data_IF_906563670949
#
_entry.id   IF_906563670949
#
_cell.length_a   1.000
_cell.length_b   1.000
_cell.length_c   1.000
_cell.angle_alpha   90.00
_cell.angle_beta   90.00
_cell.angle_gamma   90.00
#
_symmetry.space_group_name_H-M   'P 1'
#
loop_
_entity.id
_entity.type
_entity.pdbx_description
1 polymer ?
#
# COMPACT_ATOMS: atom_id res chain seq x y z
N UNK A 1 16.15 -26.14 -8.68
CA UNK A 1 15.56 -25.80 -7.27
C UNK A 1 14.03 -26.47 -7.74
N UNK A 2 13.96 -27.71 -6.94
CA UNK A 2 12.23 -28.26 -7.33
C UNK A 2 11.45 -27.41 -6.76
N UNK A 3 10.16 -27.09 -7.40
CA UNK A 3 9.54 -26.53 -6.35
C UNK A 3 8.54 -27.31 -5.69
N UNK A 4 8.52 -27.50 -4.32
CA UNK A 4 7.71 -28.19 -3.70
C UNK A 4 6.33 -27.66 -3.55
N UNK A 5 5.41 -29.05 -4.19
CA UNK A 5 3.96 -28.40 -4.74
C UNK A 5 3.52 -27.83 -5.23
N UNK A 6 4.20 -27.82 -6.97
CA UNK A 6 4.07 -26.43 -7.60
C UNK A 6 2.99 -26.31 -7.68
N UNK A 7 1.76 -27.34 -7.82
CA UNK A 7 0.27 -26.81 -8.80
C UNK A 7 -0.72 -26.26 -7.33
N UNK A 8 -0.36 -26.15 -5.87
CA UNK A 8 -1.20 -25.40 -4.79
C UNK A 8 -0.20 -24.46 -3.87
N UNK A 9 -1.06 -23.23 -3.85
CA UNK A 9 -0.98 -21.57 -3.10
C UNK A 9 0.05 -21.28 -4.20
N UNK A 10 -0.05 -21.04 -5.97
CA UNK A 10 0.50 -20.21 -6.38
C UNK A 10 0.34 -19.16 -6.32
N UNK A 11 -1.24 -18.56 -6.90
CA UNK A 11 -1.62 -17.03 -6.31
C UNK A 11 -1.37 -16.55 -4.85
N UNK A 12 -1.49 -17.25 -3.99
CA UNK A 12 -1.38 -16.77 -2.48
C UNK A 12 0.43 -16.73 -2.57
N UNK A 13 1.54 -17.37 -2.75
CA UNK A 13 2.30 -16.87 -2.78
C UNK A 13 3.19 -15.89 -3.96
N UNK A 14 2.85 -15.86 -4.97
CA UNK A 14 2.77 -14.72 -5.80
C UNK A 14 2.32 -13.59 -5.22
N UNK A 15 1.12 -13.11 -4.37
CA UNK A 15 0.96 -12.38 -4.01
C UNK A 15 1.55 -12.02 -2.68
N UNK A 16 2.23 -13.06 -1.78
CA UNK A 16 2.71 -12.70 -0.55
C UNK A 16 4.41 -11.67 -1.31
N UNK A 17 4.49 -12.68 -2.25
CA UNK A 17 5.78 -12.17 -2.54
C UNK A 17 6.17 -10.93 -3.28
N UNK A 18 4.95 -10.11 -4.03
CA UNK A 18 4.90 -8.67 -4.82
C UNK A 18 4.52 -8.18 -3.39
N UNK A 19 3.40 -8.22 -2.30
CA UNK A 19 3.37 -7.68 -1.59
C UNK A 19 4.09 -7.17 -0.52
N UNK A 20 5.44 -8.01 -0.33
CA UNK A 20 6.71 -8.02 0.60
C UNK A 20 7.80 -7.06 0.00
N UNK A 21 7.68 -7.22 -1.53
CA UNK A 21 8.56 -6.66 -2.59
C UNK A 21 8.37 -4.97 -2.33
N UNK A 22 6.64 -5.02 -2.48
CA UNK A 22 6.02 -3.54 -2.76
C UNK A 22 6.74 -2.56 -1.19
N UNK A 23 6.51 -3.32 -0.40
CA UNK A 23 6.89 -3.11 1.23
C UNK A 23 8.63 -2.56 1.31
N UNK A 24 9.42 -3.42 0.87
CA UNK A 24 10.60 -3.15 0.72
C UNK A 24 11.09 -2.43 0.12
N UNK A 25 10.39 -2.15 -1.50
CA UNK A 25 10.72 -1.35 -2.05
C UNK A 25 10.10 0.05 -1.41
N UNK A 26 9.19 0.46 -0.61
CA UNK A 26 8.65 1.73 0.03
C UNK A 26 9.70 2.09 1.02
N UNK A 27 10.29 0.70 1.88
CA UNK A 27 11.30 1.16 2.73
C UNK A 27 12.45 1.91 2.23
N UNK A 28 12.57 1.02 0.86
CA UNK A 28 14.19 1.53 1.07
C UNK A 28 14.19 2.98 -0.01
N UNK A 29 13.10 3.43 -0.79
CA UNK A 29 12.55 4.97 -0.75
C UNK A 29 12.96 5.73 0.63
N UNK A 30 12.11 4.91 1.43
CA UNK A 30 12.36 6.23 2.90
C UNK A 30 13.81 5.54 3.48
N UNK A 31 14.28 4.90 3.19
CA UNK A 31 15.74 4.63 3.44
C UNK A 31 16.74 5.82 2.95
N UNK A 32 16.44 5.61 1.32
CA UNK A 32 17.36 6.90 0.56
C UNK A 32 17.08 8.32 1.13
N UNK A 33 15.78 8.91 1.58
CA UNK A 33 15.68 10.30 1.80
C UNK A 33 16.00 10.33 3.02
N UNK A 34 16.26 9.35 4.37
CA UNK A 34 16.78 9.40 5.75
C UNK A 34 18.64 9.50 5.42
N UNK A 35 19.07 8.50 4.83
CA UNK A 35 20.29 8.30 4.86
C UNK A 35 20.72 9.94 4.06
N UNK A 36 20.15 10.21 2.79
CA UNK A 36 20.89 11.31 2.62
C UNK A 36 20.52 12.82 3.16
N UNK A 37 19.36 12.92 3.99
CA UNK A 37 18.62 14.09 5.11
C UNK A 37 19.96 13.64 6.30
N UNK A 38 20.24 12.46 7.45
CA UNK A 38 21.06 12.33 8.38
C UNK A 38 22.67 11.85 8.38
N UNK A 39 22.85 11.43 7.36
CA UNK A 39 24.32 11.58 7.30
C UNK A 39 25.02 11.96 6.70
N UNK A 40 24.21 12.63 5.78
CA UNK A 40 24.70 13.62 4.28
C UNK A 40 25.69 13.09 2.77
N UNK A 41 25.16 11.40 3.18
CA UNK A 41 25.73 10.69 1.42
C UNK A 41 24.77 11.38 0.60
N UNK A 42 24.05 11.97 0.58
CA UNK A 42 23.45 13.10 -0.58
C UNK A 42 24.28 13.40 -1.90
N UNK A 43 25.48 13.43 -1.37
CA UNK A 43 26.95 13.95 -2.51
C UNK A 43 26.98 13.44 -3.65
N UNK A 44 26.73 14.33 -4.80
CA UNK A 44 26.08 13.47 -5.90
C UNK A 44 27.43 12.73 -6.43
N UNK A 45 27.65 11.72 -6.90
CA UNK A 45 28.51 10.89 -7.55
C UNK A 45 28.87 11.44 -8.98
N UNK A 46 29.35 12.65 -9.19
CA UNK A 46 29.65 13.62 -10.50
C UNK A 46 28.32 13.68 -11.04
N UNK A 47 28.66 14.35 -12.24
CA UNK A 47 27.62 15.18 -12.93
C UNK A 47 26.88 13.89 -14.02
N UNK A 48 26.96 12.84 -13.60
CA UNK A 48 26.09 11.26 -14.12
C UNK A 48 24.31 11.35 -13.80
N UNK A 49 23.72 12.02 -14.45
CA UNK A 49 22.19 11.72 -13.89
C UNK A 49 21.57 10.48 -14.76
N UNK A 50 20.84 9.75 -14.52
CA UNK A 50 20.38 8.64 -14.42
C UNK A 50 19.70 9.11 -16.17
N UNK A 51 19.87 8.31 -17.42
CA UNK A 51 19.20 9.47 -18.66
C UNK A 51 17.95 8.60 -18.56
N UNK A 52 17.21 7.91 -17.69
CA UNK A 52 15.71 7.53 -17.64
C UNK A 52 15.00 8.31 -16.86
N UNK A 53 15.59 8.93 -15.54
CA UNK A 53 14.76 9.35 -14.64
C UNK A 53 14.94 11.13 -14.07
N UNK A 54 16.46 11.58 -14.46
CA UNK A 54 17.11 12.73 -14.23
C UNK A 54 17.35 12.83 -12.32
N UNK A 55 17.44 11.60 -11.93
CA UNK A 55 18.16 11.73 -10.65
C UNK A 55 19.05 11.85 -9.98
N UNK A 56 20.04 12.57 -9.38
CA UNK A 56 21.32 12.63 -8.95
C UNK A 56 21.74 11.25 -8.68
N UNK A 57 22.50 10.84 -9.26
CA UNK A 57 23.16 9.50 -8.64
C UNK A 57 24.45 10.15 -7.48
N UNK A 58 23.56 9.27 -6.44
CA UNK A 58 24.15 9.21 -4.73
C UNK A 58 24.52 8.49 -4.00
N UNK A 59 25.46 8.29 -3.29
CA UNK A 59 25.87 7.04 -2.53
C UNK A 59 24.65 6.44 -1.96
N UNK A 60 23.66 7.01 -1.54
CA UNK A 60 22.35 6.81 -0.91
C UNK A 60 21.28 5.54 -2.16
N UNK A 61 21.75 5.96 -2.93
CA UNK A 61 20.72 5.19 -4.31
C UNK A 61 21.28 4.27 -4.60
N UNK A 62 23.12 4.25 -4.43
CA UNK A 62 23.95 2.84 -4.76
C UNK A 62 23.66 1.46 -3.73
N UNK A 63 23.52 2.25 -2.48
CA UNK A 63 23.00 1.46 -0.81
C UNK A 63 21.47 0.98 -0.97
N UNK A 64 20.61 1.86 -1.28
CA UNK A 64 19.02 1.45 -1.28
C UNK A 64 18.95 0.65 -2.50
N UNK A 65 19.53 0.70 -3.45
CA UNK A 65 19.18 -0.58 -5.16
C UNK A 65 19.97 -1.83 -4.00
N UNK A 66 21.17 -1.39 -3.64
CA UNK A 66 21.92 -3.04 -3.38
C UNK A 66 21.18 -3.46 -2.17
N UNK A 67 20.76 -2.93 -0.93
CA UNK A 67 19.63 -3.47 -0.04
C UNK A 67 18.20 -4.20 -1.02
N UNK A 68 17.61 -3.13 -1.51
CA UNK A 68 16.37 -3.48 -2.32
C UNK A 68 16.88 -4.94 -2.83
N UNK A 69 17.85 -5.37 -3.97
CA UNK A 69 17.99 -6.52 -4.50
C UNK A 69 18.48 -7.67 -3.52
N UNK A 70 19.36 -7.94 -2.41
CA UNK A 70 19.29 -8.51 -1.79
C UNK A 70 18.54 -8.69 -0.50
N UNK A 71 17.64 -7.43 -0.10
CA UNK A 71 16.14 -8.13 0.06
C UNK A 71 15.28 -9.03 -0.89
N UNK A 72 15.06 -8.60 -1.59
CA UNK A 72 14.43 -8.94 -2.65
C UNK A 72 14.35 -10.60 -2.67
N UNK A 73 16.33 -11.26 -2.94
CA UNK A 73 16.39 -11.98 -2.56
C UNK A 73 16.16 -13.08 -1.69
N UNK A 74 16.37 -12.65 -0.71
CA UNK A 74 16.35 -13.15 1.11
C UNK A 74 15.15 -13.33 1.07
N UNK A 75 13.89 -12.66 0.59
CA UNK A 75 12.28 -12.35 0.88
C UNK A 75 11.90 -14.11 0.00
N UNK A 76 12.68 -13.88 -0.93
CA UNK A 76 12.12 -15.77 -1.63
C UNK A 76 12.69 -16.50 -1.59
N UNK A 77 13.68 -16.47 -0.67
CA UNK A 77 14.50 -17.60 -0.23
C UNK A 77 13.61 -17.85 1.06
N UNK A 78 13.15 -16.92 2.01
CA UNK A 78 12.11 -17.04 3.37
C UNK A 78 11.19 -17.72 2.85
N UNK A 79 10.24 -17.04 2.03
CA UNK A 79 9.15 -17.62 1.21
C UNK A 79 8.97 -18.94 1.02
N UNK A 80 10.57 -19.44 0.52
CA UNK A 80 10.09 -20.88 -0.09
C UNK A 80 10.57 -21.50 0.92
N UNK A 81 10.72 -21.54 1.99
CA UNK A 81 11.14 -22.54 2.94
C UNK A 81 9.54 -22.85 3.60
N UNK A 82 9.26 -24.50 3.36
CA UNK A 82 8.43 -25.57 3.67
C UNK A 82 7.36 -24.77 4.78
N UNK A 83 7.98 -24.73 5.63
CA UNK A 83 6.96 -23.96 7.17
C UNK A 83 5.86 -22.78 6.30
N UNK A 84 6.59 -21.89 5.69
CA UNK A 84 5.92 -20.94 5.00
C UNK A 84 5.39 -20.98 4.05
N UNK A 85 5.62 -22.12 3.07
CA UNK A 85 5.01 -22.11 2.53
C UNK A 85 3.70 -23.14 2.44
N UNK A 86 4.02 -23.91 3.60
CA UNK A 86 2.44 -25.01 3.86
C UNK A 86 1.57 -24.02 4.75
N UNK A 87 1.80 -22.49 5.52
CA UNK A 87 0.82 -21.94 6.24
C UNK A 87 0.29 -21.08 4.85
N UNK A 88 0.76 -20.42 3.86
CA UNK A 88 0.42 -20.00 2.71
C UNK A 88 -0.27 -20.84 2.39
N UNK A 89 -0.72 -22.30 2.10
CA UNK A 89 -1.69 -22.76 1.09
C UNK A 89 -2.71 -23.29 2.07
N UNK A 90 -2.21 -23.53 3.42
CA UNK A 90 -3.60 -23.25 4.28
C UNK A 90 -4.20 -22.43 4.65
N UNK A 91 -3.83 -20.91 4.54
CA UNK A 91 -4.67 -20.16 4.55
C UNK A 91 -5.30 -19.88 3.17
N UNK A 92 -4.75 -20.31 1.56
CA UNK A 92 -5.22 -20.11 0.39
C UNK A 92 -6.81 -21.49 0.76
N UNK A 93 -6.51 -22.32 0.97
CA UNK A 93 -7.28 -23.44 1.25
C UNK A 93 -8.27 -22.95 2.31
N UNK A 94 -8.38 -22.22 3.13
CA UNK A 94 -9.59 -21.28 4.29
C UNK A 94 -10.25 -20.44 3.51
N UNK A 95 -9.71 -19.11 2.81
CA UNK A 95 -10.02 -18.10 1.97
C UNK A 95 -10.92 -19.16 1.08
N UNK A 96 -10.31 -20.22 0.69
CA UNK A 96 -11.43 -21.01 -0.62
C UNK A 96 -12.67 -21.02 0.06
N UNK A 97 -12.75 -21.00 1.43
CA UNK A 97 -14.27 -21.56 2.40
C UNK A 97 -15.01 -20.00 2.22
N UNK A 98 -14.49 -18.98 2.29
CA UNK A 98 -14.81 -17.77 2.28
C UNK A 98 -16.36 -17.82 0.93
N UNK A 99 -17.65 -17.48 1.11
CA UNK A 99 -18.15 -16.58 0.41
C UNK A 99 -18.24 -15.52 0.68
N UNK A 100 -17.12 -14.89 -1.23
CA UNK A 100 -17.69 -13.36 -1.38
C UNK A 100 -18.83 -13.02 -1.71
N UNK A 101 -19.08 -11.76 -1.42
CA UNK A 101 -20.23 -11.71 -1.76
C UNK A 101 -20.45 -11.39 -3.02
N UNK A 102 -21.34 -11.09 -4.42
CA UNK A 102 -21.65 -10.83 -5.42
C UNK A 102 -21.50 -9.00 -5.54
N UNK A 103 -21.20 -8.91 -6.60
CA UNK A 103 -20.74 -7.38 -6.82
C UNK A 103 -22.23 -6.65 -6.32
N UNK A 104 -23.03 -7.01 -6.53
CA UNK A 104 -24.91 -6.71 -6.23
C UNK A 104 -25.02 -6.77 -4.95
N UNK A 105 -24.52 -7.25 -4.10
CA UNK A 105 -24.65 -7.56 -2.66
C UNK A 105 -23.97 -6.48 -2.06
N UNK A 106 -22.86 -6.16 -2.57
CA UNK A 106 -21.62 -5.02 -2.49
C UNK A 106 -22.53 -3.45 -2.58
N UNK A 107 -23.04 -3.51 -4.01
CA UNK A 107 -23.83 -2.16 -4.18
C UNK A 107 -24.80 -1.99 -3.59
N UNK A 108 -25.82 -3.19 -3.26
CA UNK A 108 -26.98 -2.67 -2.63
C UNK A 108 -26.56 -2.55 -0.99
N UNK A 109 -25.49 -3.16 -0.10
CA UNK A 109 -25.39 -2.95 1.34
C UNK A 109 -24.60 -1.27 1.12
N UNK A 110 -23.57 -0.80 0.36
CA UNK A 110 -23.39 0.16 -0.08
C UNK A 110 -24.19 1.50 -0.17
N UNK A 111 -24.80 1.59 -1.07
CA UNK A 111 -26.22 2.60 -1.36
C UNK A 111 -26.91 2.81 -0.19
N UNK A 112 -27.04 1.97 1.00
CA UNK A 112 -28.31 2.21 1.87
C UNK A 112 -27.02 3.16 2.21
N UNK A 113 -25.88 3.09 3.15
CA UNK A 113 -24.56 4.06 3.66
C UNK A 113 -24.74 5.09 2.91
N UNK A 114 -24.40 5.12 1.80
CA UNK A 114 -24.52 6.17 0.99
C UNK A 114 -26.17 7.04 0.67
N UNK A 115 -27.01 6.84 1.26
CA UNK A 115 -28.07 7.50 1.35
C UNK A 115 -28.03 8.10 2.64
N UNK A 116 -27.54 7.45 3.61
CA UNK A 116 -27.64 7.39 5.36
C UNK A 116 -27.13 8.81 5.39
N UNK A 117 -25.65 8.31 4.61
CA UNK A 117 -24.81 9.81 4.99
C UNK A 117 -25.18 11.12 4.07
N UNK A 118 -25.98 11.06 2.68
CA UNK A 118 -26.38 12.11 2.29
C UNK A 118 -27.67 12.87 2.79
N UNK A 119 -28.25 11.80 3.41
CA UNK A 119 -29.32 12.01 4.63
C UNK A 119 -28.72 13.33 5.58
N UNK A 120 -28.00 12.67 6.30
CA UNK A 120 -27.44 13.19 7.64
C UNK A 120 -26.77 14.82 7.03
N UNK A 121 -25.58 14.95 5.86
CA UNK A 121 -25.42 15.87 4.97
C UNK A 121 -26.12 16.96 4.63
N UNK A 122 -27.62 16.71 4.19
CA UNK A 122 -29.01 17.30 4.08
C UNK A 122 -29.22 17.87 5.22
N UNK A 123 -29.35 17.61 6.00
CA UNK A 123 -29.84 17.90 7.70
C UNK A 123 -28.89 18.88 8.08
N UNK A 124 -27.69 18.19 8.25
CA UNK A 124 -26.45 19.24 8.93
C UNK A 124 -26.66 20.43 7.84
N UNK A 125 -26.30 20.77 6.46
CA UNK A 125 -26.38 21.82 5.76
C UNK A 125 -27.91 22.88 5.96
N UNK A 126 -28.76 21.88 6.17
CA UNK A 126 -29.79 22.65 6.09
C UNK A 126 -30.08 23.58 8.25
N UNK A 127 -29.49 22.67 8.76
CA UNK A 127 -29.27 23.34 9.87
C UNK A 127 -28.36 24.45 10.28
N UNK A 128 -27.11 24.38 9.48
CA UNK A 128 -26.24 25.48 9.19
C UNK A 128 -26.51 26.87 8.70
N UNK A 129 -27.45 26.37 7.55
CA UNK A 129 -27.89 27.47 6.97
C UNK A 129 -28.41 28.41 7.60
N UNK A 130 -29.97 27.87 8.14
CA UNK A 130 -30.80 28.05 9.24
C UNK A 130 -30.17 28.76 10.77
N UNK A 131 -29.41 28.55 11.18
CA UNK A 131 -28.66 28.78 12.04
C UNK A 131 -27.89 30.39 11.36
N UNK A 132 -27.29 29.79 10.59
CA UNK A 132 -26.44 31.03 10.06
C UNK A 132 -27.59 32.55 9.29
N UNK A 133 -28.53 32.47 9.34
CA UNK A 133 -29.62 33.12 8.57
C UNK A 133 -30.40 33.74 9.71
N UNK A 134 -30.19 33.26 10.65
CA UNK A 134 -31.36 33.81 12.28
C UNK A 134 -29.82 34.47 12.82
N UNK A 135 -28.45 33.89 13.01
CA UNK A 135 -27.66 34.82 13.31
C UNK A 135 -27.18 35.76 12.77
N UNK A 136 -27.15 36.03 11.46
CA UNK A 136 -26.57 37.41 10.37
C UNK A 136 -27.83 37.89 11.13
N UNK A 137 -29.34 37.61 10.79
CA UNK A 137 -30.51 39.06 10.66
C UNK A 137 -30.23 39.30 12.16
N UNK A 138 -29.76 38.92 13.36
CA UNK A 138 -29.57 39.02 14.66
C UNK A 138 -28.30 40.24 14.73
N UNK A 139 -27.79 39.99 14.01
CA UNK A 139 -26.23 40.99 13.91
C UNK A 139 -26.26 42.21 13.13
N UNK A 140 -27.13 42.40 12.09
CA UNK A 140 -27.30 42.94 11.26
C UNK A 140 -28.81 43.69 11.35
N UNK A 141 -29.59 43.34 11.93
CA UNK A 141 -30.48 44.09 12.74
C UNK A 141 -31.13 44.97 14.19
#
# INVERSE_FOLDING_TARGET
MKTYKEDQGRIVRLAAFWLCVFLLLYGCIALETSLSTFLGLGEKLGDYSVPLVGWPVTWALIVSITLFVGGAFALHFLLQKPKNADLLIDTETELRKVTWPTMDDVVNSSIVVVLSVLFLLAFLFGADYVIGRIMTNLLLG
#
